data_IF_060149062663
#
_entry.id   IF_060149062663
#
_cell.length_a   1.000
_cell.length_b   1.000
_cell.length_c   1.000
_cell.angle_alpha   90.00
_cell.angle_beta   90.00
_cell.angle_gamma   90.00
#
_symmetry.space_group_name_H-M   'P 1'
#
loop_
_entity.id
_entity.type
_entity.pdbx_description
1 polymer ?
#
# COMPACT_ATOMS: atom_id res chain seq x y z
N UNK A 1 7.65 -7.38 16.24
CA UNK A 1 7.41 -6.07 16.57
C UNK A 1 5.91 -5.27 16.24
N UNK A 2 5.60 -3.92 16.25
CA UNK A 2 4.38 -3.72 16.55
C UNK A 2 4.44 -1.57 16.19
N UNK A 3 3.85 -1.55 15.01
CA UNK A 3 3.45 -0.39 14.29
C UNK A 3 2.05 0.35 14.82
N UNK A 4 2.03 1.52 14.69
CA UNK A 4 0.70 2.28 14.81
C UNK A 4 -0.33 2.51 13.63
N UNK A 5 -1.59 2.39 13.71
CA UNK A 5 -2.22 2.32 12.04
C UNK A 5 -3.54 2.34 12.84
N UNK A 6 -4.32 3.50 11.76
CA UNK A 6 -5.57 3.49 11.63
C UNK A 6 -6.36 2.55 11.10
N UNK A 7 -7.03 1.90 11.46
CA UNK A 7 -7.56 0.82 11.04
C UNK A 7 -9.08 0.95 10.60
N UNK A 8 -9.95 0.54 9.38
CA UNK A 8 -11.62 -0.05 9.27
C UNK A 8 -11.64 -0.84 9.64
N UNK A 9 -11.78 -1.57 11.24
CA UNK A 9 -12.22 -2.55 11.85
C UNK A 9 -13.59 -3.19 11.11
N UNK A 10 -14.23 -2.18 11.37
CA UNK A 10 -15.48 -2.26 10.36
C UNK A 10 -16.29 -1.47 9.89
N UNK A 11 -17.40 -1.16 9.02
CA UNK A 11 -17.72 -0.01 8.19
C UNK A 11 -18.13 1.24 9.09
N UNK A 12 -17.56 2.31 8.63
CA UNK A 12 -17.94 3.31 9.73
C UNK A 12 -17.09 3.35 11.07
N UNK A 13 -16.48 2.59 10.97
CA UNK A 13 -15.61 2.13 12.29
C UNK A 13 -14.28 2.31 12.26
N UNK A 14 -12.91 3.44 12.28
CA UNK A 14 -11.74 3.62 12.37
C UNK A 14 -11.21 3.67 13.83
N UNK A 15 -10.48 2.47 14.02
CA UNK A 15 -9.42 2.08 14.92
C UNK A 15 -8.31 2.70 15.07
N UNK A 16 -7.34 3.55 15.91
CA UNK A 16 -6.36 3.88 15.89
C UNK A 16 -5.59 2.83 16.87
N UNK A 17 -4.71 1.53 16.34
CA UNK A 17 -4.64 0.96 17.10
C UNK A 17 -2.91 0.41 17.03
N UNK A 18 -2.23 -0.42 17.64
CA UNK A 18 -0.91 -1.46 17.74
C UNK A 18 -1.60 -2.41 16.85
N UNK A 19 -0.40 -2.57 15.74
CA UNK A 19 -0.67 -3.71 14.44
C UNK A 19 0.55 -4.57 14.38
N UNK A 20 0.34 -5.42 13.65
CA UNK A 20 2.13 -6.28 13.50
C UNK A 20 2.92 -5.33 12.36
N UNK A 21 3.83 -5.11 12.44
CA UNK A 21 4.64 -4.67 11.53
C UNK A 21 4.32 -5.81 10.15
N UNK A 22 4.57 -4.72 9.09
CA UNK A 22 5.07 -5.76 7.55
C UNK A 22 5.75 -6.65 7.55
N UNK A 23 5.18 -7.86 7.02
CA UNK A 23 6.34 -8.62 6.91
C UNK A 23 6.65 -8.21 5.12
N UNK A 24 7.96 -8.21 4.74
CA UNK A 24 8.94 -7.56 3.78
C UNK A 24 8.97 -8.91 2.92
N UNK A 25 8.53 -8.58 1.65
CA UNK A 25 9.07 -9.33 0.22
C UNK A 25 10.40 -9.48 0.04
N UNK A 26 11.25 -10.24 -0.85
CA UNK A 26 12.94 -9.73 -0.99
C UNK A 26 12.26 -8.85 -1.90
N UNK A 27 11.73 -8.23 -2.90
CA UNK A 27 11.07 -7.50 -3.68
C UNK A 27 10.40 -6.09 -3.49
N UNK A 28 10.34 -6.11 -2.03
CA UNK A 28 9.64 -4.91 -1.22
C UNK A 28 10.57 -3.91 -0.75
N UNK A 29 10.11 -2.80 -0.19
CA UNK A 29 10.59 -1.89 0.66
C UNK A 29 9.99 -1.91 1.78
N UNK A 30 10.20 -1.10 2.78
CA UNK A 30 9.18 -0.93 3.82
C UNK A 30 8.97 0.67 4.26
N UNK A 31 8.72 1.12 3.90
CA UNK A 31 8.39 2.83 3.87
C UNK A 31 8.01 3.30 5.19
N UNK A 32 9.03 4.27 5.78
CA UNK A 32 8.51 5.07 7.45
C UNK A 32 7.79 6.57 6.68
N UNK A 33 6.52 6.27 7.13
CA UNK A 33 5.22 6.88 6.35
C UNK A 33 5.78 8.61 6.87
N UNK A 34 5.58 9.40 6.31
CA UNK A 34 5.58 10.69 6.80
C UNK A 34 4.53 11.64 6.63
N UNK A 35 3.68 11.40 5.27
CA UNK A 35 2.55 11.78 5.11
C UNK A 35 1.72 11.26 4.09
N UNK A 36 0.65 11.03 4.73
CA UNK A 36 -0.17 10.73 3.96
C UNK A 36 -1.94 10.95 3.35
N UNK A 37 -1.93 11.28 2.28
CA UNK A 37 -3.22 11.67 1.63
C UNK A 37 -4.60 11.61 2.15
N UNK A 38 -5.66 12.09 2.58
CA UNK A 38 -7.06 11.64 2.59
C UNK A 38 -7.98 11.88 1.55
N UNK A 39 -7.81 10.57 0.13
CA UNK A 39 -8.67 10.78 -0.85
C UNK A 39 -10.40 10.82 -0.34
N UNK A 40 -10.85 10.84 -1.41
CA UNK A 40 -12.55 11.74 -1.52
C UNK A 40 -13.03 9.63 -1.38
N UNK A 41 -12.13 8.80 -2.56
CA UNK A 41 -12.19 7.54 -2.17
C UNK A 41 -11.84 6.43 -1.05
N UNK A 42 -11.30 7.42 0.33
CA UNK A 42 -11.68 6.68 1.38
C UNK A 42 -12.72 6.80 2.27
N UNK A 43 -13.11 7.87 1.83
CA UNK A 43 -14.22 8.50 2.51
C UNK A 43 -15.68 8.13 1.83
N UNK A 44 -15.40 7.89 0.60
CA UNK A 44 -16.58 6.98 0.55
C UNK A 44 -16.63 5.06 0.26
N UNK A 45 -15.38 4.90 0.91
CA UNK A 45 -15.10 3.28 1.16
C UNK A 45 -15.12 3.04 2.66
N UNK A 46 -15.35 4.12 3.27
CA UNK A 46 -15.75 4.01 4.71
C UNK A 46 -17.08 3.82 5.60
N UNK A 47 -18.00 3.73 4.55
CA UNK A 47 -19.44 3.00 4.83
C UNK A 47 -19.57 1.89 3.92
N UNK A 48 -18.62 1.48 3.00
CA UNK A 48 -18.51 0.15 2.56
C UNK A 48 -19.74 0.20 1.05
N UNK A 49 -20.14 1.60 0.84
CA UNK A 49 -20.75 2.22 -0.85
C UNK A 49 -20.02 1.80 -1.81
N UNK A 50 -18.12 1.97 -1.72
CA UNK A 50 -17.58 1.41 -2.99
C UNK A 50 -17.68 -0.11 -3.09
N UNK A 51 -17.50 -0.94 -2.35
CA UNK A 51 -17.41 -2.36 -2.65
C UNK A 51 -16.02 -2.86 -1.97
N UNK A 52 -14.97 -1.76 -2.32
CA UNK A 52 -13.38 -1.96 -2.16
C UNK A 52 -12.96 -1.26 -0.92
N UNK A 53 -13.36 -1.40 0.06
CA UNK A 53 -12.81 -1.39 1.59
C UNK A 53 -13.48 -2.37 2.40
N UNK A 54 -13.26 -3.37 2.24
CA UNK A 54 -13.46 -4.27 3.15
C UNK A 54 -12.62 -4.85 3.97
N UNK A 55 -13.44 -4.66 5.73
CA UNK A 55 -12.93 -5.13 6.81
C UNK A 55 -12.93 -5.68 7.39
N UNK A 56 -11.40 -5.76 8.00
CA UNK A 56 -10.56 -5.25 8.21
C UNK A 56 -9.19 -4.81 7.50
N UNK A 57 -9.08 -3.41 7.09
CA UNK A 57 -8.27 -3.11 6.36
C UNK A 57 -7.50 -1.73 7.11
N UNK A 58 -6.62 -1.59 6.47
CA UNK A 58 -5.46 0.03 6.79
C UNK A 58 -5.82 0.58 5.29
N UNK A 59 -6.19 1.80 5.32
CA UNK A 59 -6.21 2.69 4.47
C UNK A 59 -5.77 3.03 3.75
N UNK A 60 -5.86 4.46 3.11
CA UNK A 60 -4.26 4.95 2.92
C UNK A 60 -3.46 4.81 1.23
N UNK A 61 -3.36 5.54 0.50
CA UNK A 61 -2.89 5.11 -0.92
C UNK A 61 -2.04 6.26 -1.75
N UNK A 62 -2.13 7.41 -0.89
CA UNK A 62 -1.54 8.68 -1.36
C UNK A 62 -0.67 9.02 -0.30
N UNK A 63 0.67 8.41 -0.54
CA UNK A 63 1.91 8.66 0.35
C UNK A 63 3.02 8.85 0.29
N UNK A 64 4.00 9.42 1.41
CA UNK A 64 5.10 9.51 0.87
C UNK A 64 5.93 9.63 2.10
N UNK A 65 7.41 9.12 2.08
CA UNK A 65 8.10 8.64 3.22
C UNK A 65 9.71 8.55 3.03
N UNK A 66 10.28 7.92 3.73
CA UNK A 66 11.96 7.51 4.29
C UNK A 66 11.54 5.65 3.86
N UNK A 67 12.56 5.24 2.94
CA UNK A 67 13.10 3.96 3.00
C UNK A 67 13.63 3.78 4.55
N UNK A 68 13.00 2.27 4.65
CA UNK A 68 13.41 2.08 6.43
C UNK A 68 14.43 0.42 6.44
N UNK A 69 14.11 -0.04 5.26
CA UNK A 69 14.55 -1.26 5.04
C UNK A 69 14.04 -2.06 3.81
N UNK A 70 14.65 -2.41 3.04
CA UNK A 70 14.76 -2.92 1.42
C UNK A 70 14.67 -4.26 1.71
N UNK A 71 14.23 -5.49 0.92
CA UNK A 71 14.16 -6.86 0.45
C UNK A 71 15.82 -7.29 -0.56
N UNK A 72 16.25 -8.09 0.29
CA UNK A 72 16.93 -9.00 -0.36
C UNK A 72 17.14 -8.81 -2.01
N UNK A 73 16.51 -8.73 -2.97
CA UNK A 73 16.26 -8.51 -4.29
C UNK A 73 16.22 -7.21 -4.90
N UNK A 74 15.94 -6.26 -4.28
CA UNK A 74 15.69 -4.81 -4.12
C UNK A 74 17.31 -3.86 -4.71
N UNK A 75 17.66 -3.44 -5.76
CA UNK A 75 18.93 -3.31 -5.93
C UNK A 75 19.18 -1.77 -6.62
N UNK A 76 18.09 -0.80 -6.51
CA UNK A 76 17.88 0.86 -7.50
C UNK A 76 17.49 1.33 -5.92
N UNK A 77 17.48 1.11 -5.16
CA UNK A 77 16.97 1.91 -3.94
C UNK A 77 17.80 1.77 -2.76
N UNK A 78 17.94 2.46 -1.32
CA UNK A 78 18.79 2.33 -0.39
C UNK A 78 17.62 2.86 0.57
N UNK A 79 18.36 2.63 1.87
CA UNK A 79 17.57 2.93 3.18
C UNK A 79 17.79 4.47 3.20
N UNK A 80 17.40 5.30 3.91
CA UNK A 80 17.25 7.10 3.95
C UNK A 80 16.95 7.31 1.97
N UNK A 81 16.70 6.74 1.46
CA UNK A 81 15.62 7.60 0.35
C UNK A 81 14.14 7.68 0.50
N UNK A 82 14.09 9.28 0.02
CA UNK A 82 13.07 9.54 -0.06
C UNK A 82 12.22 9.31 -1.40
N UNK A 83 10.84 8.63 -0.76
CA UNK A 83 10.15 8.22 -1.90
C UNK A 83 8.58 8.81 -1.85
N UNK A 84 7.68 8.85 -2.65
CA UNK A 84 6.54 8.23 -2.82
C UNK A 84 6.11 6.99 -3.90
N UNK A 85 4.89 6.44 -4.10
CA UNK A 85 4.74 5.38 -4.81
C UNK A 85 3.15 5.02 -5.95
N UNK A 86 3.12 4.57 -6.96
CA UNK A 86 2.15 4.69 -7.07
C UNK A 86 1.56 3.33 -6.98
N UNK A 87 -0.06 3.72 -6.18
CA UNK A 87 -0.40 2.64 -5.42
C UNK A 87 -1.34 1.93 -6.16
N UNK A 88 -0.96 1.40 -7.35
CA UNK A 88 -1.65 0.36 -8.33
C UNK A 88 0.11 -0.58 -8.51
N UNK A 89 0.00 -1.49 -7.90
CA UNK A 89 1.07 -2.32 -7.97
C UNK A 89 0.42 -3.45 -8.88
N UNK A 90 1.00 -3.25 -10.11
CA UNK A 90 0.94 -4.34 -11.29
C UNK A 90 1.71 -5.66 -11.74
N UNK A 91 1.58 -6.56 -12.10
CA UNK A 91 2.40 -7.59 -12.11
C UNK A 91 3.63 -7.33 -13.51
N UNK A 92 4.57 -7.68 -13.01
CA UNK A 92 5.76 -7.40 -13.90
C UNK A 92 6.03 -8.33 -14.97
N UNK A 93 5.15 -10.00 -14.65
CA UNK A 93 5.00 -10.87 -15.76
C UNK A 93 4.04 -11.06 -16.94
N UNK A 94 3.20 -10.11 -16.70
CA UNK A 94 1.79 -10.36 -17.35
C UNK A 94 2.02 -9.64 -18.63
N UNK A 95 0.84 -10.20 -19.35
CA UNK A 95 0.86 -9.25 -21.10
C UNK A 95 0.91 -8.33 -21.47
N UNK A 96 -0.07 -7.28 -20.38
CA UNK A 96 -0.26 -5.63 -20.40
C UNK A 96 1.07 -5.20 -19.90
N UNK A 97 1.43 -5.84 -18.98
CA UNK A 97 2.89 -5.31 -18.59
C UNK A 97 4.39 -5.16 -19.91
N UNK A 98 4.46 -6.26 -20.09
CA UNK A 98 4.49 -6.13 -21.32
C UNK A 98 4.63 -6.12 -22.18
N UNK A 99 3.40 -4.88 -22.55
CA UNK A 99 3.02 -4.14 -23.80
C UNK A 99 3.29 -3.01 -23.23
N UNK A 100 3.57 -2.55 -22.17
CA UNK A 100 3.48 -1.25 -21.48
C UNK A 100 2.12 -0.54 -21.06
N UNK A 101 1.41 -1.62 -21.04
CA UNK A 101 0.01 -1.40 -20.48
C UNK A 101 -0.37 -1.68 -19.23
N UNK A 102 0.90 -1.62 -17.87
CA UNK A 102 0.68 -1.79 -17.16
C UNK A 102 -0.91 -2.00 -16.31
N UNK A 103 -1.46 -0.33 -15.97
CA UNK A 103 -2.74 -0.47 -15.86
C UNK A 103 -3.90 -1.53 -16.02
N UNK A 104 -3.63 -2.18 -17.05
CA UNK A 104 -4.63 -2.93 -17.46
C UNK A 104 -4.34 -4.43 -16.71
N UNK A 105 -2.66 -4.27 -15.77
CA UNK A 105 -2.30 -5.89 -16.09
C UNK A 105 -3.53 -6.86 -14.87
N UNK A 106 -3.75 -7.92 -15.08
CA UNK A 106 -4.39 -8.75 -14.55
C UNK A 106 -3.62 -8.97 -13.13
N UNK A 107 -4.67 -9.15 -12.45
CA UNK A 107 -4.33 -9.28 -10.87
C UNK A 107 -3.92 -8.43 -10.14
N UNK A 108 -3.31 -7.12 -10.82
CA UNK A 108 -3.25 -5.83 -10.10
C UNK A 108 -3.72 -5.48 -8.55
N UNK A 109 -2.74 -4.85 -7.60
CA UNK A 109 -3.35 -5.01 -6.19
C UNK A 109 -3.25 -2.75 -6.09
N UNK A 110 -3.91 -2.70 -5.13
CA UNK A 110 -4.03 -1.28 -4.90
C UNK A 110 -3.72 -1.00 -3.29
N UNK A 111 -2.45 -0.64 -2.92
CA UNK A 111 -2.50 -0.38 -1.95
C UNK A 111 -3.79 0.51 -1.05
N UNK A 112 -3.87 0.21 0.25
CA UNK A 112 -4.93 0.37 0.90
C UNK A 112 -6.35 0.63 0.30
N UNK A 113 -6.35 -1.09 -0.63
CA UNK A 113 -7.84 -1.05 -1.24
C UNK A 113 -8.32 -2.26 -0.99
N UNK A 114 -9.12 -3.05 -1.20
CA UNK A 114 -9.19 -4.46 -1.16
C UNK A 114 -10.39 -4.71 -2.73
N UNK A 115 -9.83 -4.98 -3.60
CA UNK A 115 -10.25 -5.60 -5.09
C UNK A 115 -11.01 -6.56 -4.54
N UNK A 116 -12.44 -7.38 -4.77
CA UNK A 116 -12.65 -8.59 -4.70
C UNK A 116 -12.42 -8.73 -2.91
N UNK A 117 -11.75 -10.15 -2.84
CA UNK A 117 -11.48 -10.91 -2.03
C UNK A 117 -9.99 -10.54 -1.72
N UNK A 118 -9.37 -9.54 -2.01
CA UNK A 118 -7.99 -9.00 -1.91
C UNK A 118 -8.11 -7.68 -1.11
N UNK A 119 -7.06 -7.97 0.15
CA UNK A 119 -6.47 -7.24 0.89
C UNK A 119 -5.58 -6.47 1.20
N UNK A 120 -5.33 -5.65 0.70
CA UNK A 120 -3.86 -4.92 0.92
C UNK A 120 -3.72 -3.97 1.67
N UNK A 121 -3.16 -3.74 2.56
CA UNK A 121 -2.81 -2.43 3.69
C UNK A 121 -2.04 -1.29 3.20
N UNK A 122 -2.35 -0.12 3.59
CA UNK A 122 -1.78 1.07 2.94
C UNK A 122 -1.13 1.85 3.71
N UNK A 123 -1.30 3.17 3.68
CA UNK A 123 -0.42 4.20 4.63
C UNK A 123 -0.97 4.70 5.34
N UNK A 124 -2.18 4.41 5.84
CA UNK A 124 -2.80 5.13 7.48
C UNK A 124 -2.00 4.34 8.50
N UNK A 125 -0.56 4.23 8.32
CA UNK A 125 -0.09 3.89 9.44
C UNK A 125 1.56 4.57 9.31
N UNK A 126 2.34 3.59 10.44
CA UNK A 126 3.48 4.15 10.75
C UNK A 126 4.87 3.96 9.49
N UNK A 127 4.12 2.62 9.17
CA UNK A 127 5.05 2.09 7.95
C UNK A 127 3.86 1.45 6.71
N UNK A 128 4.70 1.23 5.60
CA UNK A 128 3.74 0.60 4.28
C UNK A 128 4.99 -0.28 3.63
N UNK A 129 4.62 -1.46 2.97
CA UNK A 129 5.51 -2.70 2.39
C UNK A 129 4.96 -1.87 0.92
N UNK A 130 5.64 -2.24 0.14
CA UNK A 130 5.38 -1.68 -1.44
C UNK A 130 6.31 -2.32 -1.68
N UNK A 131 6.06 -3.10 -3.38
CA UNK A 131 6.97 -3.39 -4.35
C UNK A 131 7.96 -2.36 -4.67
N UNK A 132 9.46 -2.35 -5.09
CA UNK A 132 10.34 -1.45 -5.42
C UNK A 132 9.81 -1.29 -6.59
N UNK A 133 9.40 -1.29 -7.45
CA UNK A 133 9.11 -1.35 -9.21
C UNK A 133 7.77 0.33 -9.36
N UNK A 134 7.02 0.23 -8.05
CA UNK A 134 6.06 1.04 -7.95
C UNK A 134 6.30 2.15 -7.22
N UNK A 135 7.91 3.27 -6.78
CA UNK A 135 8.26 3.89 -6.06
C UNK A 135 9.00 4.81 -7.36
N UNK A 136 9.26 5.99 -6.77
CA UNK A 136 9.64 7.30 -7.40
C UNK A 136 10.32 7.91 -5.93
N UNK A 137 11.41 8.61 -7.24
CA UNK A 137 11.70 9.45 -6.19
C UNK A 137 11.53 11.25 -5.57
#
# INVERSE_FOLDING_TARGET
MSMKALVLEEYNKLVYKDVPMPQLASDEVLISVKACGICGSDVHGLDGSSGRRIPPLIMGHEASGQIAEVGTDVRDWDVGDRVTFDSTIYRLDDWYTRKGLYNLSDGREVVGVSPGEYRRNGAFAEYVAVPSHVLYK
#
